data_IF_445058192850
#
_entry.id   IF_445058192850
#
_cell.length_a   1.000
_cell.length_b   1.000
_cell.length_c   1.000
_cell.angle_alpha   90.00
_cell.angle_beta   90.00
_cell.angle_gamma   90.00
#
_symmetry.space_group_name_H-M   'P 1'
#
loop_
_entity.id
_entity.type
_entity.pdbx_description
1 polymer ?
#
# COMPACT_ATOMS: atom_id res chain seq x y z
N UNK A 1 -16.82 23.73 11.57
CA UNK A 1 -17.34 22.82 11.58
C UNK A 1 -17.69 22.50 9.73
N UNK A 2 -16.22 21.47 9.07
CA UNK A 2 -17.37 22.27 7.82
C UNK A 2 -18.45 20.94 7.17
N UNK A 3 -19.53 21.64 6.61
CA UNK A 3 -20.33 21.59 6.30
C UNK A 3 -20.13 19.80 5.38
N UNK A 4 -21.10 18.86 5.88
CA UNK A 4 -21.01 17.45 5.39
C UNK A 4 -21.17 17.38 4.41
N UNK A 5 -20.83 16.71 3.02
CA UNK A 5 -21.48 16.63 1.99
C UNK A 5 -22.29 15.40 1.53
N UNK A 6 -23.49 15.53 1.22
CA UNK A 6 -24.44 14.85 0.76
C UNK A 6 -24.74 13.18 1.14
N UNK A 7 -23.46 12.52 0.53
CA UNK A 7 -22.88 11.51 0.60
C UNK A 7 -22.46 11.23 1.99
N UNK A 8 -21.55 11.87 2.62
CA UNK A 8 -21.26 11.66 4.36
C UNK A 8 -22.68 11.70 5.23
N UNK A 9 -23.77 12.48 4.57
CA UNK A 9 -24.78 12.27 5.69
C UNK A 9 -25.59 11.34 5.17
N UNK A 10 -25.65 10.80 4.26
CA UNK A 10 -26.30 9.50 4.10
C UNK A 10 -26.20 8.52 4.37
N UNK A 11 -24.31 8.32 5.12
CA UNK A 11 -23.44 7.05 5.75
C UNK A 11 -23.63 7.49 7.28
N UNK A 12 -24.37 8.44 7.90
CA UNK A 12 -24.11 9.25 8.95
C UNK A 12 -25.27 8.52 9.61
N UNK A 13 -25.21 7.53 11.10
CA UNK A 13 -26.07 6.25 11.63
C UNK A 13 -25.83 5.71 11.02
N UNK A 14 -25.77 4.57 9.97
CA UNK A 14 -25.65 3.34 9.79
C UNK A 14 -24.24 2.76 10.13
N UNK A 15 -23.32 3.37 11.10
CA UNK A 15 -22.48 2.74 11.48
C UNK A 15 -22.90 2.96 12.93
N UNK A 16 -22.71 2.38 14.31
CA UNK A 16 -22.75 2.61 15.77
C UNK A 16 -20.94 2.43 15.66
N UNK A 17 -20.75 3.58 16.49
CA UNK A 17 -19.54 4.25 17.09
C UNK A 17 -18.79 3.68 17.98
N UNK A 18 -19.75 3.55 18.78
CA UNK A 18 -19.23 2.03 20.08
C UNK A 18 -19.63 0.78 20.13
N UNK A 19 -20.01 0.13 18.69
CA UNK A 19 -19.95 -1.16 18.80
C UNK A 19 -18.69 -2.26 18.32
N UNK A 20 -18.35 -2.97 19.07
CA UNK A 20 -16.98 -3.61 18.26
C UNK A 20 -17.73 -4.87 17.74
N UNK A 21 -17.47 -4.49 16.12
CA UNK A 21 -18.04 -5.29 14.98
C UNK A 21 -17.10 -6.23 14.85
N UNK A 22 -17.26 -7.90 14.77
CA UNK A 22 -16.17 -8.92 14.04
C UNK A 22 -16.13 -8.53 13.04
N UNK A 23 -14.32 -8.91 12.41
CA UNK A 23 -13.81 -8.73 11.30
C UNK A 23 -14.50 -9.22 9.68
N UNK A 24 -15.59 -9.73 10.01
CA UNK A 24 -16.17 -10.57 8.93
C UNK A 24 -17.59 -9.63 8.95
N UNK A 25 -18.23 -8.81 9.99
CA UNK A 25 -19.35 -7.92 10.28
C UNK A 25 -18.92 -6.50 8.87
N UNK A 26 -17.57 -6.10 10.01
CA UNK A 26 -16.78 -4.90 9.34
C UNK A 26 -17.05 -5.51 7.94
N UNK A 27 -15.98 -6.11 7.28
CA UNK A 27 -15.79 -6.39 5.69
C UNK A 27 -17.06 -6.51 5.03
N UNK A 28 -18.03 -6.72 5.55
CA UNK A 28 -19.32 -6.97 5.12
C UNK A 28 -19.91 -5.29 4.95
N UNK A 29 -20.04 -4.92 5.83
CA UNK A 29 -20.24 -3.11 6.37
C UNK A 29 -19.66 -2.06 5.03
N UNK A 30 -18.32 -2.51 5.20
CA UNK A 30 -17.14 -1.72 4.40
C UNK A 30 -17.50 -1.97 3.06
N UNK A 31 -18.05 -2.86 2.50
CA UNK A 31 -18.47 -3.46 1.00
C UNK A 31 -19.99 -2.39 0.66
N UNK A 32 -20.25 -2.47 1.30
CA UNK A 32 -21.67 -1.81 1.28
C UNK A 32 -21.52 -0.26 1.34
N UNK A 33 -20.38 0.50 1.96
CA UNK A 33 -20.21 1.94 1.98
C UNK A 33 -19.05 1.86 0.54
N UNK A 34 -18.85 1.02 0.10
CA UNK A 34 -17.98 1.20 -1.50
C UNK A 34 -19.03 1.87 -2.27
N UNK A 35 -19.11 3.08 -2.71
CA UNK A 35 -19.96 4.28 -3.78
C UNK A 35 -19.00 4.78 -4.55
N UNK A 36 -18.03 4.21 -4.67
CA UNK A 36 -17.15 4.74 -6.00
C UNK A 36 -17.54 3.99 -7.47
N UNK A 37 -17.32 4.57 -8.38
CA UNK A 37 -16.97 3.90 -9.47
C UNK A 37 -15.57 3.18 -10.37
N UNK A 38 -14.61 3.29 -9.10
CA UNK A 38 -13.96 2.42 -9.12
C UNK A 38 -13.37 1.34 -7.94
N UNK A 39 -12.34 0.82 -8.29
CA UNK A 39 -12.15 -0.40 -6.99
C UNK A 39 -11.32 0.74 -5.85
N UNK A 40 -12.32 0.30 -4.74
CA UNK A 40 -12.09 1.09 -3.72
C UNK A 40 -10.93 0.27 -2.68
N UNK A 41 -9.85 0.85 -1.92
CA UNK A 41 -8.94 0.32 -1.66
C UNK A 41 -9.05 0.55 0.09
N UNK A 42 -9.07 -0.88 0.78
CA UNK A 42 -9.67 -0.73 2.42
C UNK A 42 -8.51 -0.49 2.97
N UNK A 43 -8.56 0.59 4.01
CA UNK A 43 -7.52 1.01 4.61
C UNK A 43 -7.89 0.79 6.11
N UNK A 44 -6.45 0.72 7.24
CA UNK A 44 -6.97 0.32 8.36
C UNK A 44 -6.24 0.71 9.64
N UNK A 45 -6.96 1.73 10.32
CA UNK A 45 -6.38 2.56 11.08
C UNK A 45 -5.86 1.90 12.43
N UNK A 46 -4.86 1.70 12.88
CA UNK A 46 -4.64 1.48 14.07
C UNK A 46 -4.13 2.37 14.96
N UNK A 47 -4.54 2.43 16.11
CA UNK A 47 -3.84 3.40 16.89
C UNK A 47 -3.18 2.80 17.94
N UNK A 48 -1.62 3.20 17.51
CA UNK A 48 -0.44 2.64 18.27
C UNK A 48 -0.11 3.68 19.72
N UNK A 49 -0.11 2.86 20.57
CA UNK A 49 0.35 3.87 22.26
C UNK A 49 1.65 4.06 22.27
N UNK A 50 2.32 4.97 21.15
CA UNK A 50 3.70 4.86 20.93
C UNK A 50 3.66 6.48 21.04
N UNK A 51 4.92 7.18 21.87
CA UNK A 51 5.46 8.29 21.63
C UNK A 51 5.77 8.49 20.55
N UNK A 52 5.33 9.17 19.54
CA UNK A 52 5.71 9.70 17.95
C UNK A 52 7.21 10.37 18.11
N UNK A 53 7.41 11.09 18.88
CA UNK A 53 8.29 12.13 19.14
C UNK A 53 10.07 11.35 19.79
N UNK A 54 9.49 10.65 20.49
CA UNK A 54 11.18 9.27 20.29
C UNK A 54 11.53 8.11 19.02
N UNK A 55 12.04 8.44 18.57
CA UNK A 55 12.82 8.31 17.45
C UNK A 55 13.06 6.80 17.36
N UNK A 56 13.31 5.93 18.80
CA UNK A 56 12.86 4.51 19.38
C UNK A 56 11.32 3.60 19.20
N UNK A 57 10.35 4.38 19.15
CA UNK A 57 9.37 4.17 19.17
C UNK A 57 8.95 4.36 17.49
N UNK A 58 9.09 5.09 16.65
CA UNK A 58 8.96 5.38 15.32
C UNK A 58 8.68 3.77 14.83
N UNK A 59 7.63 3.85 14.31
CA UNK A 59 7.01 1.74 13.62
C UNK A 59 6.88 2.33 12.30
N UNK A 60 8.39 1.90 11.21
CA UNK A 60 8.46 2.27 9.81
C UNK A 60 8.76 1.07 8.85
N UNK A 61 8.26 0.02 8.83
CA UNK A 61 8.08 -0.85 7.78
C UNK A 61 7.24 -0.92 7.01
N UNK A 62 7.87 -2.16 5.64
CA UNK A 62 7.02 -2.72 4.74
C UNK A 62 6.50 -4.27 5.06
N UNK A 63 5.40 -4.62 5.29
CA UNK A 63 4.83 -5.99 5.31
C UNK A 63 4.88 -6.77 3.71
N UNK A 64 4.93 -7.74 4.06
CA UNK A 64 4.05 -9.07 2.32
C UNK A 64 2.93 -9.08 3.28
N UNK A 65 1.89 -9.03 2.66
CA UNK A 65 0.57 -9.42 2.58
C UNK A 65 0.19 -11.08 2.17
N UNK A 66 -0.28 -12.03 2.96
CA UNK A 66 -0.27 -13.03 2.64
C UNK A 66 -1.23 -13.24 1.23
N UNK A 67 -1.93 -12.80 0.94
CA UNK A 67 -3.05 -12.56 -0.50
C UNK A 67 -2.39 -11.88 -1.25
N UNK A 68 -1.53 -10.85 -0.96
CA UNK A 68 -0.96 -9.90 -1.98
C UNK A 68 -1.94 -8.52 -1.95
N UNK A 69 -1.76 -7.62 -2.46
CA UNK A 69 -2.25 -6.32 -2.29
C UNK A 69 -3.56 -6.05 -3.53
N UNK A 70 -3.30 -7.37 -4.26
CA UNK A 70 -4.30 -7.19 -5.59
C UNK A 70 -4.01 -6.45 -7.05
N UNK A 71 -2.86 -5.49 -6.35
CA UNK A 71 -2.05 -5.04 -7.80
C UNK A 71 -1.22 -5.67 -8.22
N UNK A 72 -0.31 -6.09 -8.92
CA UNK A 72 0.76 -6.92 -9.45
C UNK A 72 1.73 -5.28 -9.64
N UNK A 73 2.76 -5.54 -8.06
CA UNK A 73 3.71 -4.31 -8.28
C UNK A 73 4.64 -5.27 -9.37
N UNK A 74 5.30 -4.25 -9.67
CA UNK A 74 6.20 -4.55 -10.61
C UNK A 74 7.75 -3.92 -10.00
N UNK A 75 8.19 -4.92 -9.60
CA UNK A 75 9.75 -5.19 -8.97
C UNK A 75 11.24 -4.77 -9.60
N UNK A 76 11.67 -3.49 -9.68
CA UNK A 76 13.20 -3.09 -10.37
C UNK A 76 14.45 -2.83 -9.70
N UNK A 77 15.86 -3.78 -9.99
CA UNK A 77 16.48 -4.11 -8.99
C UNK A 77 17.89 -3.43 -9.76
N UNK A 78 18.60 -2.45 -9.21
CA UNK A 78 19.68 -1.75 -9.32
C UNK A 78 20.58 -2.40 -8.88
N UNK A 79 20.66 -3.36 -9.86
CA UNK A 79 22.10 -4.13 -8.88
C UNK A 79 23.61 -4.20 -10.00
N UNK A 80 24.57 -4.48 -9.86
CA UNK A 80 26.29 -4.70 -11.01
C UNK A 80 26.40 -6.20 -10.22
N UNK A 81 27.11 -7.04 -11.31
CA UNK A 81 27.98 -8.15 -10.88
C UNK A 81 26.88 -9.32 -10.58
N UNK A 82 27.20 -9.95 -9.27
CA UNK A 82 26.45 -11.61 -8.66
C UNK A 82 25.01 -11.17 -7.95
N UNK A 83 25.26 -9.52 -7.56
CA UNK A 83 23.95 -9.76 -6.97
C UNK A 83 22.63 -8.95 -8.16
N UNK A 84 23.22 -9.46 -9.33
CA UNK A 84 21.90 -9.22 -10.61
C UNK A 84 21.50 -10.11 -10.82
N UNK A 85 22.67 -11.35 -11.15
CA UNK A 85 22.03 -12.87 -11.24
C UNK A 85 21.27 -13.36 -9.98
N UNK A 86 21.56 -12.63 -9.05
CA UNK A 86 20.48 -13.35 -7.77
C UNK A 86 19.14 -12.39 -7.81
N UNK A 87 19.18 -11.34 -8.20
CA UNK A 87 18.00 -10.49 -8.14
C UNK A 87 17.40 -10.99 -9.22
N UNK A 88 17.70 -11.73 -10.47
CA UNK A 88 17.31 -12.19 -11.78
C UNK A 88 16.74 -13.37 -11.16
N UNK A 89 16.71 -13.86 -10.29
CA UNK A 89 17.03 -15.79 -9.96
C UNK A 89 15.79 -15.45 -8.76
N UNK A 90 15.57 -14.40 -8.12
CA UNK A 90 14.75 -13.84 -6.96
C UNK A 90 13.12 -13.51 -7.97
N UNK A 91 13.19 -13.67 -8.92
CA UNK A 91 12.02 -12.95 -9.99
C UNK A 91 11.81 -11.66 -10.03
N UNK A 92 12.79 -10.85 -10.02
CA UNK A 92 12.89 -9.01 -10.37
C UNK A 92 12.22 -9.07 -11.45
N UNK A 93 11.55 -8.38 -12.10
CA UNK A 93 10.80 -7.87 -13.16
C UNK A 93 12.10 -7.12 -14.26
N UNK A 94 12.80 -6.52 -13.54
CA UNK A 94 13.65 -5.37 -14.24
C UNK A 94 15.30 -5.33 -13.35
N UNK A 95 16.16 -5.78 -13.82
CA UNK A 95 17.60 -5.71 -13.21
C UNK A 95 18.43 -4.95 -14.26
N UNK A 96 18.76 -4.06 -13.88
CA UNK A 96 19.90 -3.03 -14.66
C UNK A 96 20.64 -1.91 -13.64
N UNK A 97 21.62 -1.57 -13.78
CA UNK A 97 22.48 0.03 -13.57
C UNK A 97 21.95 0.94 -14.44
N UNK A 98 22.84 1.19 -15.67
CA UNK A 98 23.32 2.36 -16.37
C UNK A 98 21.74 1.91 -17.61
N UNK A 99 21.39 1.25 -18.00
CA UNK A 99 20.82 1.11 -18.60
C UNK A 99 19.10 0.88 -18.31
N UNK A 100 19.13 0.86 -16.71
CA UNK A 100 17.53 1.42 -15.88
C UNK A 100 17.90 2.71 -15.60
N UNK A 101 19.06 3.04 -15.50
CA UNK A 101 18.70 4.41 -14.89
C UNK A 101 18.53 5.64 -16.45
N UNK A 102 18.97 4.95 -17.51
CA UNK A 102 19.00 6.03 -18.86
C UNK A 102 16.97 5.75 -19.23
N UNK A 103 16.57 4.77 -18.72
CA UNK A 103 15.01 4.59 -19.03
C UNK A 103 14.61 5.09 -18.27
N UNK A 104 14.72 4.86 -17.02
CA UNK A 104 14.06 6.06 -15.69
C UNK A 104 14.17 7.83 -16.23
N UNK A 105 15.59 8.24 -16.68
CA UNK A 105 15.57 9.82 -16.90
C UNK A 105 15.07 9.56 -17.81
N UNK A 106 14.24 8.42 -19.40
CA UNK A 106 13.84 9.31 -20.54
C UNK A 106 12.14 9.15 -19.78
N UNK A 107 11.96 8.65 -18.45
CA UNK A 107 10.47 8.97 -17.86
C UNK A 107 9.91 7.65 -17.66
N UNK A 108 10.07 6.61 -18.28
CA UNK A 108 10.04 5.31 -18.38
C UNK A 108 9.87 4.73 -16.99
N UNK A 109 8.74 4.58 -16.05
CA UNK A 109 8.90 3.98 -15.07
C UNK A 109 7.95 2.72 -14.76
N UNK A 110 7.96 1.64 -15.33
CA UNK A 110 7.55 0.65 -15.69
C UNK A 110 7.63 0.02 -14.21
N UNK A 111 7.90 0.26 -13.14
CA UNK A 111 8.32 -0.08 -11.84
C UNK A 111 7.44 0.37 -10.47
N UNK A 112 7.31 -0.45 -9.36
CA UNK A 112 6.24 -0.04 -8.47
C UNK A 112 7.09 0.32 -7.32
N UNK A 113 8.17 -0.72 -6.86
CA UNK A 113 8.72 -0.66 -6.15
C UNK A 113 11.01 -0.95 -6.89
N UNK A 114 11.40 0.37 -5.96
CA UNK A 114 12.92 0.09 -6.66
C UNK A 114 13.48 -0.50 -5.13
N UNK A 115 14.57 -1.28 -5.53
CA UNK A 115 15.72 -1.90 -4.25
C UNK A 115 16.65 -1.39 -5.35
N UNK A 116 17.63 -0.70 -4.34
CA UNK A 116 18.92 -1.20 -4.82
C UNK A 116 20.40 -1.47 -3.83
N UNK A 117 20.92 -2.33 -4.71
CA UNK A 117 21.96 -3.44 -3.77
C UNK A 117 23.57 -2.97 -3.84
#
# INVERSE_FOLDING_TARGET
>A
MSKLTKKQKAQVGKVDTNKLYPLADALGLVKEFANAKFDESIDVAVQLGIDAKKSDQVVRGAVVLPNGTGKTKRVAVFAQGSKAEEAKAAGADVVGMDDLAAMVKAGDLPFDVVIAA
#
